data_IF_434829360260
#
_entry.id   IF_434829360260
#
_cell.length_a   1.000
_cell.length_b   1.000
_cell.length_c   1.000
_cell.angle_alpha   90.00
_cell.angle_beta   90.00
_cell.angle_gamma   90.00
#
_symmetry.space_group_name_H-M   'P 1'
#
loop_
_entity.id
_entity.type
_entity.pdbx_description
1 polymer ?
#
# COMPACT_ATOMS: atom_id res chain seq x y z
N UNK A 1 -10.11 -13.37 1.49
CA UNK A 1 -9.26 -12.53 0.82
C UNK A 1 -8.50 -11.87 2.22
N UNK A 2 -7.48 -11.85 2.51
CA UNK A 2 -6.82 -10.28 3.44
C UNK A 2 -6.44 -9.16 2.53
N UNK A 3 -5.77 -8.23 3.46
CA UNK A 3 -6.45 -6.91 2.80
C UNK A 3 -5.13 -6.72 2.12
N UNK A 4 -4.05 -7.12 2.42
CA UNK A 4 -2.59 -7.34 1.23
C UNK A 4 -3.15 -7.53 -0.09
N UNK A 5 -4.03 -8.48 -0.13
CA UNK A 5 -4.40 -9.47 -1.65
C UNK A 5 -5.33 -8.67 -2.11
N UNK A 6 -6.25 -8.30 -1.36
CA UNK A 6 -7.94 -7.46 -1.81
C UNK A 6 -6.77 -5.94 -2.74
N UNK A 7 -5.94 -5.11 -1.57
CA UNK A 7 -5.14 -4.15 -2.47
C UNK A 7 -4.34 -4.41 -3.78
N UNK A 8 -3.76 -4.71 -4.17
CA UNK A 8 -2.98 -5.58 -5.19
C UNK A 8 -3.87 -6.16 -5.86
N UNK A 9 -4.85 -6.49 -5.60
CA UNK A 9 -5.87 -7.04 -6.38
C UNK A 9 -6.78 -5.54 -7.32
N UNK A 10 -6.96 -4.73 -6.73
CA UNK A 10 -7.45 -3.78 -6.83
C UNK A 10 -6.31 -2.96 -7.41
N UNK A 11 -4.86 -2.58 -7.65
CA UNK A 11 -3.81 -2.24 -8.53
C UNK A 11 -4.08 -2.82 -9.62
N UNK A 12 -4.13 -3.83 -9.74
CA UNK A 12 -4.09 -4.76 -11.37
C UNK A 12 -4.80 -4.79 -12.09
N UNK A 13 -6.18 -4.31 -11.44
CA UNK A 13 -7.39 -3.73 -12.16
C UNK A 13 -7.29 -2.45 -12.41
N UNK A 14 -6.75 -1.49 -11.76
CA UNK A 14 -6.50 -0.42 -12.52
C UNK A 14 -5.02 -0.29 -13.07
N UNK A 15 -4.24 -0.89 -12.95
CA UNK A 15 -3.13 -1.12 -14.36
C UNK A 15 -3.51 -1.41 -15.56
N UNK A 16 -4.65 -2.46 -15.83
CA UNK A 16 -5.45 -2.92 -16.65
C UNK A 16 -6.53 -2.14 -17.20
N UNK A 17 -6.96 -0.85 -16.27
CA UNK A 17 -7.70 0.18 -17.04
C UNK A 17 -7.05 1.70 -17.21
N UNK A 18 -5.94 2.01 -17.14
CA UNK A 18 -5.21 3.18 -17.53
C UNK A 18 -5.67 4.22 -16.53
N UNK A 19 -6.39 3.68 -15.05
CA UNK A 19 -7.05 4.68 -14.45
C UNK A 19 -5.72 5.48 -13.65
N UNK A 20 -6.13 6.75 -13.85
CA UNK A 20 -5.66 7.70 -13.09
C UNK A 20 -5.86 7.92 -11.49
N UNK A 21 -4.97 8.36 -10.77
CA UNK A 21 -4.92 8.57 -9.89
C UNK A 21 -5.87 9.00 -8.52
N UNK A 22 -6.37 10.06 -9.56
CA UNK A 22 -7.43 10.58 -8.93
C UNK A 22 -9.12 9.97 -8.89
N UNK A 23 -8.95 8.85 -9.40
CA UNK A 23 -9.61 7.34 -9.83
C UNK A 23 -9.86 6.58 -9.05
N UNK A 24 -8.62 5.94 -8.66
CA UNK A 24 -8.51 4.75 -8.36
C UNK A 24 -8.95 4.75 -6.58
N UNK A 25 -8.84 5.87 -5.67
CA UNK A 25 -9.45 5.87 -4.52
C UNK A 25 -10.89 6.17 -4.39
N UNK A 26 -11.32 6.81 -5.47
CA UNK A 26 -13.01 6.63 -5.57
C UNK A 26 -13.32 5.56 -6.06
N UNK A 27 -12.88 4.90 -7.00
CA UNK A 27 -13.10 3.19 -7.48
C UNK A 27 -13.29 2.32 -6.53
N UNK A 28 -12.00 2.70 -5.67
CA UNK A 28 -11.89 1.46 -4.43
C UNK A 28 -12.73 1.47 -3.54
N UNK A 29 -13.16 2.96 -3.01
CA UNK A 29 -14.02 3.16 -2.26
C UNK A 29 -15.48 3.02 -2.34
N UNK A 30 -15.50 2.92 -4.05
CA UNK A 30 -16.92 2.30 -5.09
C UNK A 30 -17.33 0.59 -4.23
N UNK A 31 -16.11 0.08 -4.30
CA UNK A 31 -15.89 -1.11 -3.90
C UNK A 31 -16.04 -1.81 -2.59
N UNK A 32 -15.95 -0.98 -1.54
CA UNK A 32 -15.88 -1.26 -0.32
C UNK A 32 -17.70 -1.66 -0.48
N UNK A 33 -17.58 -2.93 0.77
CA UNK A 33 -19.03 -2.98 1.47
C UNK A 33 -19.09 -3.52 2.83
N UNK A 34 -20.34 -4.08 3.52
CA UNK A 34 -20.11 -3.98 5.04
C UNK A 34 -19.55 -2.97 5.74
N UNK A 35 -18.38 -3.34 6.96
CA UNK A 35 -18.08 -2.83 7.63
C UNK A 35 -16.81 -1.54 6.87
N UNK A 36 -16.11 -2.21 5.87
CA UNK A 36 -15.16 -1.12 5.53
C UNK A 36 -16.05 0.07 4.81
N UNK A 37 -16.86 -0.29 4.23
CA UNK A 37 -17.60 1.24 3.99
C UNK A 37 -18.44 1.59 4.79
N UNK A 38 -18.91 1.45 6.27
CA UNK A 38 -18.88 1.83 7.25
C UNK A 38 -18.06 2.49 7.56
N UNK A 39 -16.95 2.24 7.98
CA UNK A 39 -15.57 3.04 8.70
C UNK A 39 -15.36 4.10 7.69
N UNK A 40 -15.08 3.94 6.16
CA UNK A 40 -14.71 4.59 5.41
C UNK A 40 -16.07 5.99 5.48
N UNK A 41 -17.38 5.86 5.84
CA UNK A 41 -18.17 6.97 5.23
C UNK A 41 -17.84 7.74 7.40
N UNK A 42 -17.94 6.88 7.81
CA UNK A 42 -17.41 7.17 8.97
C UNK A 42 -16.42 8.47 8.97
N UNK A 43 -14.77 8.03 8.71
CA UNK A 43 -13.56 8.55 8.48
C UNK A 43 -14.09 10.04 7.65
N UNK A 44 -14.88 9.81 6.26
CA UNK A 44 -15.18 10.89 5.66
C UNK A 44 -15.65 12.04 6.15
N UNK A 45 -16.54 11.59 7.04
CA UNK A 45 -17.46 12.87 7.86
C UNK A 45 -16.64 13.38 8.68
N UNK A 46 -15.85 12.92 9.02
CA UNK A 46 -14.51 13.02 10.54
C UNK A 46 -13.71 14.57 9.74
N UNK A 47 -13.71 14.51 8.64
CA UNK A 47 -12.67 15.00 7.81
C UNK A 47 -13.66 16.16 6.98
N UNK A 48 -14.30 16.36 6.80
CA UNK A 48 -15.25 17.52 5.90
C UNK A 48 -15.61 16.72 4.85
N UNK A 49 -16.13 15.68 4.71
CA UNK A 49 -17.20 14.74 3.63
C UNK A 49 -16.28 15.21 2.19
N UNK A 50 -17.03 14.74 0.74
CA UNK A 50 -16.74 14.26 -0.38
C UNK A 50 -15.32 15.65 -0.69
N UNK A 51 -15.87 16.58 -0.27
CA UNK A 51 -14.46 17.96 -0.53
C UNK A 51 -13.64 17.43 -0.43
N UNK A 52 -12.98 16.58 1.15
CA UNK A 52 -11.94 15.87 1.14
C UNK A 52 -11.41 14.73 0.29
N UNK A 53 -12.70 14.49 -0.58
CA UNK A 53 -12.51 13.21 -0.72
C UNK A 53 -11.32 13.33 -2.09
N UNK A 54 -11.95 14.20 -2.79
CA UNK A 54 -11.12 15.34 -3.76
C UNK A 54 -9.28 15.26 -3.58
N UNK A 55 -8.70 15.35 -2.18
CA UNK A 55 -7.88 15.96 -2.25
C UNK A 55 -7.03 14.49 -1.91
N UNK A 56 -7.32 13.16 -1.48
CA UNK A 56 -7.23 12.26 -1.41
C UNK A 56 -6.64 11.35 -2.77
N UNK A 57 -5.21 11.24 -2.54
CA UNK A 57 -4.41 10.84 -3.46
C UNK A 57 -4.32 9.26 -3.06
N UNK A 58 -3.70 8.63 -4.55
CA UNK A 58 -3.75 6.80 -4.01
C UNK A 58 -2.96 6.41 -3.14
N UNK A 59 -1.89 6.95 -2.73
CA UNK A 59 -1.07 6.95 -1.87
C UNK A 59 -1.68 6.99 -0.27
N UNK A 60 -2.13 8.17 0.03
CA UNK A 60 -3.05 8.66 1.20
C UNK A 60 -4.14 7.42 1.35
N UNK A 61 -4.61 6.99 0.51
CA UNK A 61 -5.89 6.24 0.72
C UNK A 61 -5.29 4.53 1.13
N UNK A 62 -4.54 4.38 1.03
CA UNK A 62 -3.10 3.00 0.83
C UNK A 62 -2.81 3.16 2.36
N UNK A 63 -2.58 4.35 2.75
CA UNK A 63 -2.02 4.65 4.57
C UNK A 63 -2.99 4.60 5.35
N UNK A 64 -4.14 5.11 4.64
CA UNK A 64 -5.14 4.76 5.60
C UNK A 64 -5.76 3.35 5.66
N UNK A 65 -5.83 3.04 4.66
CA UNK A 65 -5.73 1.69 4.69
C UNK A 65 -5.21 0.10 5.24
N UNK A 66 -4.07 0.76 5.26
CA UNK A 66 -3.00 0.40 5.94
C UNK A 66 -3.34 -0.05 7.24
N UNK A 67 -3.43 1.52 7.81
CA UNK A 67 -3.46 1.66 9.17
C UNK A 67 -4.69 1.08 9.83
N UNK A 68 -5.61 0.97 8.91
CA UNK A 68 -6.89 0.39 9.71
C UNK A 68 -7.13 -1.16 9.39
N UNK A 69 -6.65 -1.76 8.07
CA UNK A 69 -7.15 -3.15 8.18
C UNK A 69 -6.07 -3.89 8.53
N UNK A 70 -5.12 -3.45 8.68
CA UNK A 70 -3.75 -4.62 9.04
C UNK A 70 -4.00 -4.36 10.82
N UNK A 71 -3.41 -5.42 11.14
CA UNK A 71 -3.55 -5.72 12.77
C UNK A 71 -1.92 -4.75 12.82
N UNK A 72 -1.92 -4.23 14.41
CA UNK A 72 -0.37 -3.46 14.71
C UNK A 72 0.94 -4.50 14.51
N UNK A 73 0.53 -6.32 14.83
CA UNK A 73 1.45 -7.17 14.79
C UNK A 73 1.65 -7.43 12.98
N UNK A 74 1.05 -7.21 12.06
CA UNK A 74 1.01 -7.29 10.60
C UNK A 74 1.74 -5.77 10.41
N UNK A 75 1.57 -4.53 10.76
CA UNK A 75 1.99 -3.28 10.38
C UNK A 75 3.69 -3.93 11.15
N UNK A 76 4.05 -3.93 12.11
CA UNK A 76 5.27 -4.30 12.92
C UNK A 76 6.16 -5.51 11.92
N UNK A 77 5.10 -6.62 11.77
CA UNK A 77 5.97 -7.36 10.85
C UNK A 77 6.61 -7.37 9.14
N UNK A 78 5.67 -6.19 8.67
CA UNK A 78 5.86 -5.78 7.33
C UNK A 78 7.23 -4.62 7.24
N UNK A 79 7.34 -3.91 8.48
CA UNK A 79 8.65 -2.98 8.73
C UNK A 79 9.37 -4.05 9.13
N UNK A 80 9.43 -5.09 10.00
CA UNK A 80 10.95 -5.62 9.94
C UNK A 80 11.23 -6.39 8.92
N UNK A 81 10.32 -7.15 8.02
CA UNK A 81 10.58 -7.67 6.83
C UNK A 81 11.36 -6.90 5.98
N UNK A 82 10.79 -5.40 5.56
CA UNK A 82 11.14 -4.45 4.77
C UNK A 82 12.72 -4.10 5.13
N UNK A 83 12.83 -3.49 6.84
CA UNK A 83 14.09 -3.47 7.40
C UNK A 83 15.57 -4.57 7.17
N UNK A 84 14.86 -5.84 6.94
CA UNK A 84 15.96 -7.03 6.97
C UNK A 84 16.15 -7.77 5.80
N UNK A 85 15.60 -6.74 4.57
CA UNK A 85 15.19 -7.46 3.41
C UNK A 85 16.76 -7.65 2.69
N UNK A 86 16.49 -8.94 2.20
CA UNK A 86 18.03 -9.38 1.26
C UNK A 86 17.59 -10.35 0.56
N UNK A 87 18.19 -10.41 -0.71
CA UNK A 87 18.27 -11.53 -1.82
C UNK A 87 19.18 -12.74 -1.26
N UNK A 88 17.23 -13.58 -1.36
CA UNK A 88 17.93 -15.38 -0.44
C UNK A 88 18.09 -16.01 -2.03
N UNK A 89 19.37 -17.44 -1.94
CA UNK A 89 19.90 -17.66 -2.28
C UNK A 89 18.98 -18.86 -3.60
N UNK A 90 17.58 -19.18 -3.62
CA UNK A 90 16.66 -19.53 -4.24
C UNK A 90 15.33 -18.56 -5.04
N UNK A 91 15.69 -17.32 -4.66
CA UNK A 91 15.10 -16.11 -5.13
C UNK A 91 16.21 -15.61 -6.96
N UNK A 92 15.58 -14.76 -7.69
CA UNK A 92 16.11 -14.20 -8.85
C UNK A 92 16.02 -12.93 -8.51
N UNK A 93 16.87 -12.28 -8.67
CA UNK A 93 16.99 -10.70 -8.64
C UNK A 93 15.85 -9.89 -8.85
N UNK A 94 15.37 -10.25 -10.31
CA UNK A 94 13.74 -9.83 -10.51
C UNK A 94 12.56 -10.05 -9.48
N UNK A 95 12.54 -11.42 -8.86
CA UNK A 95 11.83 -11.92 -7.49
C UNK A 95 12.26 -10.79 -6.45
N UNK A 96 13.33 -10.74 -5.76
CA UNK A 96 13.69 -9.37 -5.41
C UNK A 96 13.31 -8.62 -5.41
N UNK A 97 13.61 -8.03 -6.43
CA UNK A 97 12.80 -6.56 -7.12
C UNK A 97 11.86 -6.32 -6.82
N UNK A 98 10.69 -7.00 -7.07
CA UNK A 98 9.43 -7.20 -6.50
C UNK A 98 8.75 -7.39 -5.68
N UNK A 99 9.14 -7.96 -4.89
CA UNK A 99 8.97 -8.29 -3.22
C UNK A 99 9.40 -6.97 -2.45
N UNK A 100 10.85 -6.32 -2.73
CA UNK A 100 11.29 -5.22 -2.28
C UNK A 100 10.35 -4.04 -3.05
N UNK A 101 10.05 -3.96 -3.78
CA UNK A 101 9.30 -2.74 -4.23
C UNK A 101 7.59 -3.19 -4.14
N UNK A 102 7.05 -4.10 -3.73
CA UNK A 102 5.75 -4.39 -3.12
C UNK A 102 5.89 -3.81 -1.21
N UNK A 103 7.08 -4.24 -0.61
CA UNK A 103 7.39 -3.74 0.79
C UNK A 103 7.66 -2.03 1.04
N UNK A 104 8.51 -1.68 -0.03
CA UNK A 104 8.22 0.34 -0.17
C UNK A 104 7.21 0.79 -0.26
N UNK A 105 6.33 0.38 -1.73
CA UNK A 105 5.31 0.61 -2.28
C UNK A 105 4.20 0.75 -0.91
N UNK A 106 4.10 -0.27 0.00
CA UNK A 106 3.63 -0.21 1.21
C UNK A 106 3.20 0.39 2.40
N UNK A 107 4.78 1.02 2.28
CA UNK A 107 5.12 1.36 3.97
C UNK A 107 5.31 2.81 3.68
N UNK A 108 5.20 3.12 2.17
CA UNK A 108 5.14 4.92 1.85
C UNK A 108 6.60 5.52 2.67
N UNK A 109 6.20 6.30 3.37
CA UNK A 109 6.87 7.28 4.07
C UNK A 109 7.85 6.25 5.20
N UNK A 110 7.03 5.10 5.86
CA UNK A 110 8.30 4.08 6.60
C UNK A 110 8.88 3.40 5.97
N UNK A 111 9.02 3.66 4.39
CA UNK A 111 10.30 2.82 3.90
C UNK A 111 11.64 4.09 3.69
N UNK A 112 11.42 5.32 4.05
CA UNK A 112 12.26 5.71 3.89
C UNK A 112 12.50 6.65 2.75
N UNK A 113 13.26 7.36 2.50
CA UNK A 113 13.58 8.26 1.09
C UNK A 113 14.06 7.52 -0.21
N UNK A 114 13.88 7.87 -1.11
CA UNK A 114 14.11 7.18 -2.66
C UNK A 114 15.91 6.90 -2.46
N UNK A 115 16.81 7.94 -2.15
CA UNK A 115 18.07 7.55 -1.51
C UNK A 115 18.28 6.42 -0.90
N UNK A 116 17.84 6.33 0.51
CA UNK A 116 17.39 5.59 2.00
C UNK A 116 16.89 3.99 1.28
N UNK A 117 15.54 4.21 0.23
CA UNK A 117 15.45 3.02 -0.72
C UNK A 117 16.26 2.32 -0.85
N UNK A 118 17.28 2.95 -2.14
CA UNK A 118 18.38 2.89 -3.04
C UNK A 118 19.33 1.46 -2.69
N UNK A 119 19.63 2.68 -1.01
CA UNK A 119 20.74 2.15 -0.60
C UNK A 119 20.64 0.38 0.15
N UNK A 120 19.33 0.66 0.75
CA UNK A 120 18.63 -0.77 1.73
C UNK A 120 18.65 -1.83 -0.05
N UNK A 121 18.39 -1.36 -0.61
CA UNK A 121 18.27 -1.93 -1.88
C UNK A 121 19.29 -2.94 -3.01
N UNK A 122 20.54 -2.21 -2.67
CA UNK A 122 21.55 -2.59 -3.14
C UNK A 122 22.31 -3.17 -1.99
N UNK A 123 22.37 -2.95 -0.62
CA UNK A 123 22.61 -3.76 0.58
C UNK A 123 22.11 -5.18 0.64
N UNK A 124 20.55 -5.12 0.24
CA UNK A 124 20.02 -6.39 0.32
C UNK A 124 19.84 -7.24 -1.58
N UNK A 125 20.65 -7.27 -2.14
CA UNK A 125 21.07 -7.59 -3.14
C UNK A 125 22.52 -8.46 -2.77
N UNK A 126 22.11 -9.93 -3.50
CA UNK A 126 23.59 -10.59 -3.45
C UNK A 126 24.28 -10.55 -4.53
#
# INVERSE_FOLDING_TARGET
MDAENWISHMEKIFDVMGCEDAFKTRLTVYKFEGNALAWWKAYKQAKGDDAWLVTVTWADFKKLFFLQFFSRAEQERLKREYHSIRQTNTETSTEFMQRFLRLAGFLEEAAGTEEEQAKNFQWGLR
#
